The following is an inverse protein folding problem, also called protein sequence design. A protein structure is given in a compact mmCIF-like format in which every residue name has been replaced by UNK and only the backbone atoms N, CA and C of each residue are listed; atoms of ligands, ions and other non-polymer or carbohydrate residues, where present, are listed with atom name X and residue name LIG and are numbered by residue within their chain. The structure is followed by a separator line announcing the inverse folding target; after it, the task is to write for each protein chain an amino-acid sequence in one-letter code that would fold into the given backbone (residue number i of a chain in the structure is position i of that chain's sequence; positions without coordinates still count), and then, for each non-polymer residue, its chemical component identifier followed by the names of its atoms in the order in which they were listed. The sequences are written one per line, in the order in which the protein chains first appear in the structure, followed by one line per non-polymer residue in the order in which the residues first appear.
data_IF_416681396969
#
_entry.id   IF_416681396969
#
_cell.length_a   1.000
_cell.length_b   1.000
_cell.length_c   1.000
_cell.angle_alpha   90.00
_cell.angle_beta   90.00
_cell.angle_gamma   90.00
#
_symmetry.space_group_name_H-M   'P 1'
#
loop_
_entity.id
_entity.type
_entity.pdbx_description
1 polymer ?
#
# COMPACT_ATOMS: atom_id res chain seq x y z
N UNK A 1 22.82 25.52 -17.42
CA UNK A 1 21.52 24.75 -18.19
C UNK A 1 22.30 23.14 -17.58
N UNK A 2 20.99 23.09 -16.18
CA UNK A 2 21.34 21.59 -15.47
C UNK A 2 20.62 20.75 -16.65
N UNK A 3 20.83 19.87 -16.67
CA UNK A 3 20.41 18.95 -17.71
C UNK A 3 18.80 17.82 -16.48
N UNK A 4 17.91 18.28 -16.49
CA UNK A 4 16.48 17.32 -16.13
C UNK A 4 16.94 16.23 -16.14
N UNK A 5 17.55 14.83 -15.63
CA UNK A 5 17.50 13.95 -16.17
C UNK A 5 15.52 13.03 -15.96
N UNK A 6 14.68 13.36 -16.50
CA UNK A 6 13.79 13.05 -16.03
C UNK A 6 13.53 11.40 -15.94
N UNK A 7 13.75 10.99 -14.71
CA UNK A 7 13.82 9.29 -14.66
C UNK A 7 12.56 9.21 -15.29
N UNK A 8 13.00 8.16 -15.94
CA UNK A 8 12.30 7.44 -17.03
C UNK A 8 11.10 6.40 -15.80
N UNK A 9 9.95 6.86 -16.03
CA UNK A 9 8.95 6.06 -14.82
C UNK A 9 8.87 5.16 -15.84
N UNK A 10 9.03 4.07 -15.35
CA UNK A 10 8.78 2.90 -16.15
C UNK A 10 7.50 2.53 -16.72
N UNK A 11 6.69 2.73 -15.83
CA UNK A 11 4.89 2.96 -15.42
C UNK A 11 4.67 4.45 -15.58
N UNK A 12 4.08 5.18 -16.75
CA UNK A 12 3.63 6.64 -16.99
C UNK A 12 1.78 6.32 -16.54
N UNK A 13 2.39 6.81 -15.38
CA UNK A 13 0.64 6.65 -14.30
C UNK A 13 0.32 8.38 -14.82
N UNK A 14 -0.98 8.27 -15.14
CA UNK A 14 -1.73 9.51 -15.49
C UNK A 14 -1.85 10.17 -13.79
N UNK A 15 -1.96 11.53 -14.12
CA UNK A 15 -2.30 12.02 -12.60
C UNK A 15 -3.36 11.51 -12.06
N UNK A 16 -4.77 11.19 -12.23
CA UNK A 16 -5.95 10.34 -12.02
C UNK A 16 -5.30 8.86 -11.31
N UNK A 17 -4.34 8.44 -11.74
CA UNK A 17 -3.98 7.03 -11.64
C UNK A 17 -3.08 6.74 -10.08
N UNK A 18 -2.36 7.86 -10.07
CA UNK A 18 -1.48 8.54 -8.86
C UNK A 18 -2.22 8.49 -7.64
N UNK A 19 -3.10 9.41 -8.27
CA UNK A 19 -4.37 9.55 -7.10
C UNK A 19 -4.68 8.56 -6.24
N UNK A 20 -5.28 7.64 -7.06
CA UNK A 20 -6.15 6.26 -6.96
C UNK A 20 -4.62 5.52 -6.01
N UNK A 21 -4.24 5.44 -6.29
CA UNK A 21 -2.80 4.86 -5.33
C UNK A 21 -2.35 5.47 -4.16
N UNK A 22 -2.27 6.68 -3.76
CA UNK A 22 -2.63 7.13 -2.93
C UNK A 22 -3.29 7.60 -1.82
N UNK A 23 -4.65 7.28 -1.92
CA UNK A 23 -6.42 6.81 -1.65
C UNK A 23 -6.65 5.67 -1.30
N UNK A 24 -6.21 4.63 -2.23
CA UNK A 24 -5.59 2.88 -1.56
C UNK A 24 -5.34 3.18 -0.68
N UNK A 25 -4.02 3.86 0.32
CA UNK A 25 -3.37 3.70 1.52
C UNK A 25 -4.45 3.87 2.08
N UNK A 26 -5.11 5.00 2.27
CA UNK A 26 -5.81 6.33 3.05
C UNK A 26 -7.20 4.99 3.53
N UNK A 27 -7.61 4.80 2.37
CA UNK A 27 -8.98 4.23 2.85
C UNK A 27 -8.65 2.91 3.11
N UNK A 28 -7.61 2.13 2.84
CA UNK A 28 -6.92 0.80 3.79
C UNK A 28 -6.88 0.89 5.26
N UNK A 29 -5.78 2.15 5.59
CA UNK A 29 -5.58 2.42 7.23
C UNK A 29 -7.58 2.49 7.34
N UNK A 30 -7.65 3.14 7.32
CA UNK A 30 -9.41 3.78 8.06
C UNK A 30 -9.99 2.57 8.37
N UNK A 31 -10.08 1.29 6.94
CA UNK A 31 -10.97 0.40 7.21
C UNK A 31 -10.34 -0.80 7.57
N UNK A 32 -8.80 -0.62 7.78
CA UNK A 32 -8.00 -1.40 8.99
C UNK A 32 -7.51 -1.42 10.28
N UNK A 33 -8.07 -0.26 10.66
CA UNK A 33 -8.16 0.72 12.18
C UNK A 33 -9.25 -0.01 12.87
N UNK A 34 -10.54 -0.46 12.27
CA UNK A 34 -11.97 -0.80 13.06
C UNK A 34 -11.19 -2.64 13.49
N UNK A 35 -10.76 -3.15 12.78
CA UNK A 35 -10.86 -5.07 12.71
C UNK A 35 -9.84 -5.01 14.13
N UNK A 36 -8.67 -4.07 14.00
CA UNK A 36 -7.00 -3.97 14.28
C UNK A 36 -7.28 -3.76 15.98
N UNK A 37 -8.49 -2.57 16.26
CA UNK A 37 -8.67 -2.07 17.26
C UNK A 37 -9.23 -3.18 18.15
N UNK A 38 -10.49 -4.11 17.50
CA UNK A 38 -11.29 -5.09 17.94
C UNK A 38 -10.22 -6.23 18.61
N UNK A 39 -9.60 -6.68 17.68
CA UNK A 39 -8.60 -7.28 18.19
C UNK A 39 -7.74 -7.13 19.13
N UNK A 40 -6.93 -6.09 19.34
CA UNK A 40 -6.34 -5.42 20.05
C UNK A 40 -6.97 -5.50 21.53
N UNK A 41 -8.57 -5.14 21.90
CA UNK A 41 -9.30 -5.41 23.04
C UNK A 41 -9.18 -6.44 23.21
N UNK A 42 -9.40 -7.70 22.32
CA UNK A 42 -9.89 -9.02 22.68
C UNK A 42 -8.94 -9.86 22.70
N UNK A 43 -7.69 -9.55 22.02
CA UNK A 43 -6.29 -10.39 22.29
C UNK A 43 -4.98 -9.86 22.99
N UNK A 44 -5.28 -8.74 23.24
CA UNK A 44 -4.26 -7.56 23.44
C UNK A 44 -3.20 -7.35 22.29
N UNK A 45 -2.09 -6.31 22.60
CA UNK A 45 -1.38 -5.09 21.13
C UNK A 45 -0.15 -6.67 20.36
N UNK A 46 -0.02 -7.47 21.32
CA UNK A 46 1.20 -8.25 20.57
C UNK A 46 0.81 -8.59 19.60
N UNK A 47 -0.74 -9.86 19.25
CA UNK A 47 -0.41 -10.36 17.71
C UNK A 47 -1.24 -9.42 16.80
N UNK A 48 -1.67 -8.47 17.39
CA UNK A 48 -2.55 -7.45 16.05
C UNK A 48 -1.45 -6.67 15.47
N UNK A 49 -0.77 -6.08 16.32
CA UNK A 49 0.67 -5.24 15.92
C UNK A 49 1.98 -6.08 14.97
N UNK A 50 2.20 -7.35 15.26
CA UNK A 50 2.87 -8.28 14.87
C UNK A 50 2.16 -8.42 13.51
N UNK A 51 0.90 -9.26 13.40
CA UNK A 51 0.59 -9.61 12.19
C UNK A 51 0.03 -8.20 10.79
N UNK A 52 0.12 -7.05 11.71
CA UNK A 52 0.03 -5.80 10.88
C UNK A 52 1.66 -5.45 10.48
N UNK A 53 2.27 -5.75 11.01
CA UNK A 53 3.35 -5.07 10.56
C UNK A 53 4.18 -6.34 9.48
N UNK A 54 3.56 -7.77 9.70
CA UNK A 54 4.12 -8.80 8.65
C UNK A 54 3.15 -8.62 7.32
N UNK A 55 1.80 -7.96 7.62
CA UNK A 55 1.31 -7.90 6.50
C UNK A 55 1.36 -6.80 5.48
N UNK A 56 1.82 -5.60 6.11
CA UNK A 56 2.67 -4.34 5.55
C UNK A 56 3.60 -4.73 5.04
N UNK A 57 4.92 -4.79 5.42
CA UNK A 57 6.04 -6.30 4.74
C UNK A 57 5.59 -6.52 3.41
N UNK A 58 5.10 -7.69 3.75
CA UNK A 58 4.68 -8.36 2.64
C UNK A 58 3.86 -7.86 1.40
N UNK A 59 2.97 -6.82 1.88
CA UNK A 59 2.76 -6.40 0.66
C UNK A 59 3.62 -5.40 0.17
N UNK A 60 4.55 -4.53 0.62
CA UNK A 60 5.60 -3.71 0.19
C UNK A 60 6.69 -4.52 -0.62
N UNK A 61 6.90 -5.68 -0.40
CA UNK A 61 7.55 -6.45 -1.23
C UNK A 61 7.02 -7.27 -1.97
N UNK A 62 5.69 -7.01 -2.28
CA UNK A 62 4.75 -7.89 -3.55
C UNK A 62 4.86 -5.90 -4.20
N UNK A 63 4.63 -4.90 -4.01
CA UNK A 63 4.44 -3.95 -5.07
C UNK A 63 5.34 -3.65 -6.21
N UNK A 64 6.97 -4.52 -6.65
CA UNK A 64 7.60 -4.51 -7.50
C UNK A 64 6.44 -5.48 -8.67
N UNK A 65 6.32 -6.61 -8.03
CA UNK A 65 5.55 -7.71 -8.77
C UNK A 65 3.98 -7.31 -9.37
N UNK A 66 3.18 -6.34 -8.58
CA UNK A 66 2.23 -6.12 -8.74
C UNK A 66 2.18 -4.78 -9.85
N UNK A 67 3.53 -3.41 -9.61
CA UNK A 67 3.70 -2.59 -10.93
C UNK A 67 3.37 -3.61 -12.56
N UNK A 68 3.87 -4.81 -12.03
CA UNK A 68 4.24 -5.68 -13.70
C UNK A 68 2.94 -6.42 -14.11
N UNK A 69 2.27 -6.67 -12.81
CA UNK A 69 1.14 -7.24 -13.40
C UNK A 69 -0.28 -5.74 -13.37
N UNK A 70 0.09 -4.99 -13.23
CA UNK A 70 -1.08 -3.76 -13.51
C UNK A 70 -1.58 -2.67 -12.58
N UNK A 71 -1.91 -1.65 -13.00
CA UNK A 71 -2.68 -0.97 -12.00
C UNK A 71 -3.95 -1.65 -10.83
N UNK A 72 -4.84 -2.88 -10.80
CA UNK A 72 -5.19 -2.87 -9.76
C UNK A 72 -4.56 -4.12 -8.48
N UNK A 73 -3.50 -4.41 -9.65
CA UNK A 73 -2.98 -5.24 -8.03
C UNK A 73 -1.71 -4.60 -7.13
N UNK A 74 -1.51 -3.44 -8.49
CA UNK A 74 -0.65 -2.01 -7.28
C UNK A 74 -1.66 -1.32 -6.52
N UNK A 75 -2.84 -0.77 -6.56
CA UNK A 75 -3.78 -0.53 -5.91
C UNK A 75 -4.27 -1.76 -4.87
N UNK A 76 -4.29 -3.23 -4.96
CA UNK A 76 -4.88 -3.73 -3.91
C UNK A 76 -3.46 -4.08 -2.90
N UNK A 77 -2.26 -3.71 -3.54
CA UNK A 77 -0.92 -3.86 -2.45
C UNK A 77 -1.11 -2.70 -1.38
N UNK A 78 -1.37 -1.82 -1.80
CA UNK A 78 -1.46 -0.35 -1.56
C UNK A 78 -2.50 -0.14 -0.73
N UNK A 79 -3.89 -0.58 -0.86
CA UNK A 79 -4.82 -1.07 0.32
C UNK A 79 -4.36 -1.65 0.97
N UNK A 80 -3.87 -2.87 0.83
CA UNK A 80 -3.36 -3.70 2.28
C UNK A 80 -2.09 -3.25 3.34
N UNK A 81 -1.02 -2.56 2.53
CA UNK A 81 -0.06 -1.53 3.24
C UNK A 81 -0.20 -1.21 4.35
#
# INVERSE_FOLDING_TARGET
MVAMYSLVNRFDYSPAEKSYIIWAVAIGTILGTFPINYFYIKYGARWPFFISGVMSVSSTAFIPLAAHLGLPYLLFSRFVQ
#
